data_IF_607070839832
#
_entry.id   IF_607070839832
#
_cell.length_a   1.000
_cell.length_b   1.000
_cell.length_c   1.000
_cell.angle_alpha   90.00
_cell.angle_beta   90.00
_cell.angle_gamma   90.00
#
_symmetry.space_group_name_H-M   'P 1'
#
loop_
_entity.id
_entity.type
_entity.pdbx_description
1 polymer ?
#
# COMPACT_ATOMS: atom_id res chain seq x y z
N UNK A 1 0.75 -20.11 9.85
CA UNK A 1 0.54 -19.60 10.77
C UNK A 1 0.28 -18.10 10.28
N UNK A 2 -1.58 -18.33 10.22
CA UNK A 2 -2.26 -17.11 9.42
C UNK A 2 -1.62 -15.55 10.01
N UNK A 3 -0.52 -15.23 9.10
CA UNK A 3 -0.09 -13.94 9.50
C UNK A 3 -1.34 -13.31 8.97
N UNK A 4 -1.91 -12.21 10.19
CA UNK A 4 -3.54 -11.24 10.10
C UNK A 4 -2.85 -10.22 9.39
N UNK A 5 -3.57 -9.83 8.34
CA UNK A 5 -2.81 -8.61 7.65
C UNK A 5 -3.02 -7.09 7.94
N UNK A 6 -3.94 -7.31 9.53
CA UNK A 6 -4.00 -6.23 10.17
C UNK A 6 -3.09 -5.86 11.37
N UNK A 7 -2.29 -6.95 11.79
CA UNK A 7 -1.48 -6.70 12.96
C UNK A 7 0.21 -6.11 12.12
N UNK A 8 0.05 -6.72 10.87
CA UNK A 8 1.33 -6.38 9.66
C UNK A 8 0.82 -4.74 9.37
N UNK A 9 -0.04 -4.48 8.92
CA UNK A 9 -0.28 -2.97 8.60
C UNK A 9 -0.22 -2.04 9.68
N UNK A 10 -0.81 -2.24 11.15
CA UNK A 10 -0.43 -1.90 12.20
C UNK A 10 0.81 -1.48 12.82
N UNK A 11 1.77 -2.48 12.38
CA UNK A 11 3.09 -2.29 13.30
C UNK A 11 3.74 -1.70 12.04
N UNK A 12 3.38 -1.91 11.00
CA UNK A 12 3.71 -1.06 9.42
C UNK A 12 3.74 0.60 9.79
N UNK A 13 2.52 1.05 10.28
CA UNK A 13 2.25 2.63 10.21
C UNK A 13 2.29 2.89 11.66
N UNK A 14 2.86 2.11 12.82
CA UNK A 14 3.40 2.78 14.02
C UNK A 14 5.07 3.22 14.06
N UNK A 15 5.54 1.77 13.41
CA UNK A 15 6.55 2.28 13.15
C UNK A 15 7.56 3.14 12.53
N UNK A 16 6.61 3.65 11.36
CA UNK A 16 7.31 4.72 10.46
C UNK A 16 7.47 6.15 11.10
N UNK A 17 7.14 6.13 12.26
CA UNK A 17 7.85 6.89 13.26
C UNK A 17 9.00 6.88 14.17
N UNK A 18 9.84 5.08 14.19
CA UNK A 18 10.92 5.02 14.13
C UNK A 18 12.19 4.14 13.42
N UNK A 19 13.21 4.54 14.07
CA UNK A 19 14.26 4.75 12.67
C UNK A 19 15.17 2.88 12.69
N UNK A 20 13.72 2.30 12.97
CA UNK A 20 14.34 0.79 13.57
C UNK A 20 14.47 -0.17 11.83
N UNK A 21 15.37 0.06 11.29
CA UNK A 21 15.38 -0.04 9.51
C UNK A 21 15.26 -1.37 9.30
N UNK A 22 15.63 -2.48 10.14
CA UNK A 22 15.51 -4.17 10.46
C UNK A 22 13.83 -4.70 10.69
N UNK A 23 13.03 -4.33 10.94
CA UNK A 23 11.73 -4.39 11.42
C UNK A 23 11.16 -4.34 10.61
N UNK A 24 11.28 -2.67 10.14
CA UNK A 24 10.54 -2.21 8.71
C UNK A 24 10.91 -3.39 7.49
N UNK A 25 12.32 -3.76 7.15
CA UNK A 25 12.38 -4.37 6.54
C UNK A 25 11.75 -5.04 6.10
N UNK A 26 11.30 -6.64 7.27
CA UNK A 26 10.60 -7.60 7.46
C UNK A 26 9.26 -7.60 6.98
N UNK A 27 8.97 -6.82 7.78
CA UNK A 27 7.25 -6.11 7.92
C UNK A 27 6.86 -5.66 6.24
N UNK A 28 7.70 -5.01 5.05
CA UNK A 28 7.56 -4.87 4.15
C UNK A 28 7.61 -6.50 2.86
N UNK A 29 8.82 -7.33 3.66
CA UNK A 29 8.77 -8.35 2.81
C UNK A 29 7.38 -9.12 2.77
N UNK A 30 6.75 -9.44 4.23
CA UNK A 30 5.41 -9.78 4.70
C UNK A 30 4.10 -9.43 3.94
N UNK A 31 4.17 -8.10 3.86
CA UNK A 31 3.16 -7.42 3.01
C UNK A 31 3.44 -7.45 1.85
N UNK A 32 4.53 -7.44 0.92
CA UNK A 32 4.93 -7.73 -0.50
C UNK A 32 4.73 -8.96 -0.79
N UNK A 33 4.78 -10.00 0.15
CA UNK A 33 4.35 -12.05 -0.07
C UNK A 33 2.97 -11.84 -0.10
N UNK A 34 2.56 -11.66 0.77
CA UNK A 34 0.69 -11.31 0.86
C UNK A 34 0.02 -10.78 -0.36
N UNK A 35 0.99 -9.58 -0.82
CA UNK A 35 0.03 -9.14 -1.42
C UNK A 35 0.09 -10.08 -3.16
N UNK A 36 1.41 -10.52 -2.90
CA UNK A 36 1.87 -11.20 -4.48
C UNK A 36 1.47 -12.14 -4.58
N UNK A 37 0.74 -13.14 -2.95
CA UNK A 37 0.31 -14.68 -3.43
C UNK A 37 -1.47 -14.72 -3.32
N UNK A 38 -1.76 -13.70 -3.61
CA UNK A 38 -3.44 -13.37 -3.17
C UNK A 38 -3.68 -13.38 -4.34
N UNK A 39 -4.54 -14.63 -4.91
CA UNK A 39 -5.07 -15.01 -6.27
C UNK A 39 -6.47 -14.21 -6.06
N UNK A 40 -6.55 -13.85 -7.51
CA UNK A 40 -7.83 -12.70 -8.20
C UNK A 40 -9.29 -13.00 -7.89
N UNK A 41 -9.39 -14.73 -8.08
CA UNK A 41 -10.76 -15.15 -7.34
C UNK A 41 -11.24 -15.15 -6.14
N UNK A 42 -10.10 -15.05 -5.13
CA UNK A 42 -10.05 -14.93 -3.41
C UNK A 42 -10.21 -13.18 -3.05
N UNK A 43 -10.58 -12.51 -4.41
CA UNK A 43 -10.06 -10.74 -3.97
C UNK A 43 -10.77 -10.10 -3.03
N UNK A 44 -12.23 -10.23 -3.56
CA UNK A 44 -13.57 -9.74 -2.81
C UNK A 44 -13.36 -10.26 -1.78
N UNK A 45 -13.42 -11.32 -1.06
CA UNK A 45 -13.44 -11.86 -0.01
C UNK A 45 -12.13 -11.45 1.00
N UNK A 46 -10.81 -11.63 0.35
CA UNK A 46 -10.25 -10.68 0.90
C UNK A 46 -10.25 -9.62 1.21
N UNK A 47 -10.73 -8.50 0.80
CA UNK A 47 -10.62 -7.43 0.83
C UNK A 47 -12.40 -6.78 1.72
N UNK A 48 -12.90 -7.83 1.66
CA UNK A 48 -14.20 -7.74 2.53
C UNK A 48 -13.37 -8.00 3.73
N UNK A 49 -13.02 -8.63 4.09
CA UNK A 49 -12.25 -8.86 5.66
C UNK A 49 -11.38 -8.05 5.88
N UNK A 50 -10.49 -7.59 5.10
CA UNK A 50 -9.28 -6.98 5.73
C UNK A 50 -9.05 -5.40 5.26
N UNK A 51 -10.78 -4.88 4.85
CA UNK A 51 -10.74 -3.88 3.60
C UNK A 51 -10.53 -2.52 4.87
N UNK A 52 -10.41 -2.32 5.96
CA UNK A 52 -10.21 -1.19 6.57
C UNK A 52 -8.62 -1.31 6.94
N UNK A 53 -7.67 -2.43 7.11
CA UNK A 53 -5.92 -2.79 7.39
C UNK A 53 -5.67 -2.55 6.00
N UNK A 54 -6.15 -2.43 4.92
CA UNK A 54 -5.95 -1.91 3.22
C UNK A 54 -6.39 -0.63 2.95
N UNK A 55 -7.25 -0.23 3.68
CA UNK A 55 -7.08 1.80 3.50
C UNK A 55 -6.18 2.03 4.15
N UNK A 56 -5.86 1.45 5.26
CA UNK A 56 -4.62 2.53 6.26
C UNK A 56 -3.36 2.00 5.36
N UNK A 57 -3.04 0.60 4.13
CA UNK A 57 -1.68 0.23 4.05
C UNK A 57 -1.79 1.61 2.59
N UNK A 58 -2.95 1.83 2.31
CA UNK A 58 -2.82 2.84 1.11
C UNK A 58 -2.89 4.29 1.09
N UNK A 59 -3.06 4.55 1.97
CA UNK A 59 -3.27 6.29 3.18
C UNK A 59 -1.31 6.17 3.80
N UNK A 60 -1.21 4.73 4.10
CA UNK A 60 0.26 5.03 4.11
C UNK A 60 1.23 4.84 2.75
N UNK A 61 1.08 4.33 1.79
CA UNK A 61 1.73 4.52 0.99
C UNK A 61 1.43 5.37 0.32
N UNK A 62 0.33 6.38 0.31
CA UNK A 62 0.01 8.36 -0.92
C UNK A 62 0.74 8.76 0.41
N UNK A 63 0.90 8.61 1.67
CA UNK A 63 1.61 9.76 2.97
C UNK A 63 3.31 8.98 2.07
N UNK A 64 3.84 8.13 2.04
CA UNK A 64 5.53 7.62 1.54
C UNK A 64 5.66 8.17 0.79
N UNK A 65 4.90 8.16 -0.83
CA UNK A 65 5.64 8.77 -1.87
C UNK A 65 5.05 10.17 -1.26
N UNK A 66 4.20 10.86 -1.17
CA UNK A 66 4.38 12.22 -1.13
C UNK A 66 5.40 12.69 -0.24
N UNK A 67 5.98 12.66 0.99
CA UNK A 67 6.60 12.62 1.87
C UNK A 67 8.23 12.50 1.92
N UNK A 68 8.80 11.04 1.14
CA UNK A 68 9.96 10.83 0.93
C UNK A 68 10.30 9.83 -0.53
N UNK A 69 9.84 10.26 -1.29
CA UNK A 69 9.85 9.58 -2.51
C UNK A 69 11.65 9.41 -3.28
N UNK A 70 12.72 10.04 -2.56
CA UNK A 70 13.88 10.07 -2.82
C UNK A 70 14.65 8.99 -2.47
N UNK A 71 14.43 9.47 -0.88
CA UNK A 71 15.00 7.80 0.01
C UNK A 71 14.64 6.21 -0.66
N UNK A 72 12.95 6.34 -0.46
CA UNK A 72 11.72 5.07 -0.92
C UNK A 72 12.54 4.46 -1.87
N UNK A 73 12.61 5.27 -3.10
CA UNK A 73 13.03 4.53 -4.75
C UNK A 73 14.67 3.76 -4.66
N UNK A 74 15.38 4.61 -3.76
CA UNK A 74 16.62 3.68 -3.28
C UNK A 74 16.54 2.65 -2.74
N UNK A 75 15.36 1.95 -2.43
CA UNK A 75 15.22 0.99 -2.06
C UNK A 75 14.92 -0.40 -2.21
N UNK A 76 15.37 -1.04 -2.64
CA UNK A 76 14.79 -2.77 -3.81
C UNK A 76 13.07 -2.73 -2.83
N UNK A 77 13.38 -2.98 -1.50
CA UNK A 77 12.17 -3.66 -0.75
C UNK A 77 10.78 -2.46 -1.04
N UNK A 78 11.40 -1.76 -0.29
CA UNK A 78 10.13 -0.20 -1.01
C UNK A 78 9.61 -0.64 -2.81
N UNK A 79 10.30 -0.86 -3.33
CA UNK A 79 10.08 -0.40 -4.90
C UNK A 79 9.33 -1.66 -4.92
N UNK A 80 9.47 -2.87 -4.23
CA UNK A 80 8.76 -4.49 -4.72
C UNK A 80 7.27 -4.24 -4.00
N UNK A 81 7.29 -3.96 -2.89
CA UNK A 81 5.68 -3.42 -2.08
C UNK A 81 4.98 -2.29 -2.87
N UNK A 82 5.30 -1.71 -3.16
CA UNK A 82 4.83 -0.05 -4.29
C UNK A 82 4.27 -1.23 -5.54
N UNK A 83 5.35 -1.83 -6.06
CA UNK A 83 4.87 -2.63 -7.60
C UNK A 83 3.99 -3.40 -7.22
N UNK A 84 3.84 -4.20 -6.18
CA UNK A 84 2.58 -5.12 -5.88
C UNK A 84 1.32 -4.45 -4.92
N UNK A 85 1.49 -3.41 -4.62
CA UNK A 85 0.41 -2.53 -4.40
C UNK A 85 -0.69 -2.06 -6.01
N UNK A 86 0.58 -1.40 -6.37
CA UNK A 86 0.02 -1.37 -7.59
C UNK A 86 -0.45 -2.31 -8.92
N UNK A 87 0.14 -3.65 -8.67
CA UNK A 87 -0.65 -4.70 -9.21
C UNK A 87 -1.85 -5.53 -8.67
N UNK A 88 -2.02 -5.25 -6.98
CA UNK A 88 -2.98 -4.86 -6.06
C UNK A 88 -4.18 -3.84 -6.70
N UNK A 89 -3.68 -2.95 -6.81
CA UNK A 89 -4.99 -1.77 -7.76
C UNK A 89 -4.95 -1.95 -9.02
N UNK A 90 -4.82 -2.32 -9.63
CA UNK A 90 -4.62 -2.61 -10.97
C UNK A 90 -6.05 -3.92 -11.11
N UNK A 91 -5.57 -4.77 -10.42
CA UNK A 91 -6.77 -6.05 -9.90
C UNK A 91 -8.14 -5.26 -9.50
N UNK A 92 -8.16 -4.65 -8.69
CA UNK A 92 -9.55 -4.09 -7.85
C UNK A 92 -9.84 -3.41 -9.00
N UNK A 93 -9.13 -2.39 -9.55
CA UNK A 93 -9.98 -1.92 -10.60
C UNK A 93 -10.20 -2.42 -11.68
N UNK A 94 -9.78 -3.65 -12.07
CA UNK A 94 -10.46 -4.14 -13.88
C UNK A 94 -10.68 -5.93 -13.45
N UNK A 95 -10.16 -6.09 -11.81
CA UNK A 95 -10.78 -7.54 -12.18
C UNK A 95 -11.42 -7.64 -10.87
N UNK A 96 -12.40 -6.62 -10.32
CA UNK A 96 -13.38 -7.20 -9.21
C UNK A 96 -14.59 -6.10 -9.50
N UNK A 97 -15.24 -7.03 -10.24
CA UNK A 97 -16.55 -6.44 -10.72
C UNK A 97 -17.67 -6.33 -9.32
N UNK A 98 -17.26 -7.33 -8.32
CA UNK A 98 -18.19 -7.01 -7.67
C UNK A 98 -18.12 -6.44 -6.24
N UNK A 99 -16.97 -6.12 -6.32
CA UNK A 99 -16.20 -4.76 -5.15
C UNK A 99 -17.09 -3.25 -5.97
N UNK A 100 -18.02 -2.54 -5.51
CA UNK A 100 -18.61 -1.07 -5.65
C UNK A 100 -17.50 -0.18 -6.01
N UNK A 101 -18.33 0.78 -6.80
CA UNK A 101 -16.93 1.90 -7.04
C UNK A 101 -16.74 2.75 -5.75
N UNK A 102 -17.28 2.97 -5.10
CA UNK A 102 -17.41 3.84 -3.94
C UNK A 102 -16.08 3.19 -2.71
N UNK A 103 -16.40 1.81 -2.66
CA UNK A 103 -14.93 0.64 -1.72
C UNK A 103 -14.01 1.11 -2.70
N UNK A 104 -13.91 0.68 -4.07
CA UNK A 104 -12.72 0.93 -5.18
C UNK A 104 -12.19 2.08 -4.41
N UNK A 105 -12.92 3.67 -4.85
CA UNK A 105 -12.56 4.90 -4.46
C UNK A 105 -11.52 4.75 -3.56
N UNK A 106 -12.43 4.62 -2.16
CA UNK A 106 -12.03 4.26 -0.77
C UNK A 106 -10.71 3.59 -0.67
N UNK A 107 -10.32 2.72 -1.29
CA UNK A 107 -9.10 2.22 -0.91
C UNK A 107 -7.72 2.89 -2.17
N UNK A 108 -8.28 3.48 -3.21
CA UNK A 108 -7.69 4.07 -4.43
C UNK A 108 -6.96 5.54 -4.31
N UNK A 109 -7.56 6.50 -3.89
CA UNK A 109 -7.38 7.68 -3.68
C UNK A 109 -7.08 7.57 -2.38
N UNK A 110 -5.99 8.81 -1.88
CA UNK A 110 -5.75 9.05 -0.73
C UNK A 110 -7.07 10.02 0.16
N UNK A 111 -6.62 10.51 1.59
CA UNK A 111 -7.35 11.22 2.43
C UNK A 111 -7.47 12.78 1.94
N UNK A 112 -6.46 13.13 1.38
CA UNK A 112 -6.48 14.55 1.14
C UNK A 112 -5.56 14.49 -0.39
N UNK A 113 -6.27 15.73 -1.28
CA UNK A 113 -5.70 15.88 -2.50
C UNK A 113 -4.19 16.27 -2.54
N UNK A 114 -3.38 17.18 -1.12
CA UNK A 114 -2.20 17.60 -0.97
C UNK A 114 -1.53 16.68 -0.93
N UNK A 115 -1.46 15.13 -0.91
CA UNK A 115 -0.94 14.23 -0.57
C UNK A 115 -0.40 14.07 -2.23
N UNK A 116 -1.50 14.16 -3.09
CA UNK A 116 -1.13 14.05 -4.56
C UNK A 116 -0.67 15.09 -5.00
N UNK A 117 -0.59 16.48 -4.90
CA UNK A 117 -0.06 17.82 -5.05
C UNK A 117 1.80 17.51 -4.65
N UNK A 118 1.57 16.68 -3.67
CA UNK A 118 3.05 16.37 -3.08
C UNK A 118 3.79 15.56 -4.00
N UNK A 119 3.35 14.28 -4.36
CA UNK A 119 3.07 13.53 -5.33
C UNK A 119 4.37 14.42 -6.83
N UNK A 120 3.50 14.80 -7.37
CA UNK A 120 3.20 15.78 -8.38
C UNK A 120 4.02 17.18 -8.16
N UNK A 121 5.00 17.82 -7.41
CA UNK A 121 5.68 18.67 -7.33
C UNK A 121 6.76 17.74 -6.93
N UNK A 122 7.29 16.99 -6.46
CA UNK A 122 8.14 15.86 -6.62
C UNK A 122 8.64 15.45 -8.11
N UNK A 123 7.83 14.91 -8.94
CA UNK A 123 8.20 14.22 -10.05
C UNK A 123 8.41 15.85 -10.82
N UNK A 124 7.57 16.76 -11.15
CA UNK A 124 8.29 18.07 -11.67
C UNK A 124 9.76 18.40 -11.11
N UNK A 125 10.40 18.56 -10.02
CA UNK A 125 11.53 18.68 -9.25
C UNK A 125 12.95 17.37 -10.25
N UNK A 126 11.90 16.20 -10.42
CA UNK A 126 13.41 15.29 -11.37
C UNK A 126 13.42 15.10 -13.03
N UNK A 127 12.75 16.42 -13.38
CA UNK A 127 13.09 17.01 -14.88
C UNK A 127 13.98 18.26 -14.82
#
# INVERSE_FOLDING_TARGET
MEENIEGLVDTLTSLSTTTNTKLSDNLYSMITNLLQELDIQFLYKFISENFHSLCTLEHWAWKMLSENSNELLNQSKHIKLFHNLGTFNKNLIFNSDEIDSDKKASLLFPESIDLIDGIFAKMQDIN
#
